data_IF_756975037183
#
_entry.id   IF_756975037183
#
_cell.length_a   1.000
_cell.length_b   1.000
_cell.length_c   1.000
_cell.angle_alpha   90.00
_cell.angle_beta   90.00
_cell.angle_gamma   90.00
#
_symmetry.space_group_name_H-M   'P 1'
#
loop_
_entity.id
_entity.type
_entity.pdbx_description
1 polymer ?
#
# COMPACT_ATOMS: atom_id res chain seq x y z
N UNK A 1 11.19 -50.83 23.22
CA UNK A 1 10.32 -49.84 23.42
C UNK A 1 9.13 -49.87 22.11
N UNK A 2 7.81 -49.83 22.56
CA UNK A 2 7.00 -50.06 21.73
C UNK A 2 6.11 -49.04 21.33
N UNK A 3 5.99 -48.44 20.97
CA UNK A 3 5.34 -46.96 20.88
C UNK A 3 3.85 -47.48 20.15
N UNK A 4 3.15 -47.75 20.88
CA UNK A 4 1.66 -47.54 20.68
C UNK A 4 1.50 -45.87 20.62
N UNK A 5 1.16 -46.04 19.37
CA UNK A 5 0.67 -45.05 18.85
C UNK A 5 -1.04 -45.00 18.67
N UNK A 6 -1.56 -44.19 19.11
CA UNK A 6 -3.25 -44.16 19.42
C UNK A 6 -3.74 -43.37 18.23
N UNK A 7 -4.30 -43.92 17.34
CA UNK A 7 -4.73 -43.03 16.13
C UNK A 7 -5.92 -42.18 16.34
N UNK A 8 -6.37 -42.09 17.67
CA UNK A 8 -7.27 -41.25 17.77
C UNK A 8 -6.77 -40.39 18.40
N UNK A 9 -5.73 -40.50 18.91
CA UNK A 9 -4.48 -39.22 19.36
C UNK A 9 -3.75 -38.49 18.32
N UNK A 10 -3.63 -39.11 17.21
CA UNK A 10 -2.85 -38.68 16.31
C UNK A 10 -3.89 -38.20 15.31
N UNK A 11 -5.48 -37.95 15.28
CA UNK A 11 -6.29 -37.56 14.47
C UNK A 11 -6.38 -36.26 15.19
N UNK A 12 -6.20 -36.16 16.63
CA UNK A 12 -6.46 -34.95 17.48
C UNK A 12 -5.61 -34.05 17.30
N UNK A 13 -4.52 -34.43 17.58
CA UNK A 13 -2.91 -33.77 16.81
C UNK A 13 -2.87 -33.23 15.80
N UNK A 14 -3.28 -33.70 14.61
CA UNK A 14 -3.50 -33.64 12.97
C UNK A 14 -4.68 -32.55 13.42
N UNK A 15 -6.01 -32.63 13.69
CA UNK A 15 -6.91 -31.22 13.54
C UNK A 15 -6.48 -30.13 13.93
N UNK A 16 -5.61 -30.24 15.27
CA UNK A 16 -4.86 -28.79 15.83
C UNK A 16 -4.26 -28.10 15.69
N UNK A 17 -3.03 -29.32 14.90
CA UNK A 17 -2.24 -28.49 14.08
C UNK A 17 -2.49 -27.63 12.60
N UNK A 18 -3.52 -28.29 11.74
CA UNK A 18 -4.42 -27.67 10.83
C UNK A 18 -5.04 -26.37 10.98
N UNK A 19 -5.70 -26.65 12.09
CA UNK A 19 -6.41 -25.04 12.67
C UNK A 19 -5.18 -24.20 12.65
N UNK A 20 -4.09 -24.00 13.55
CA UNK A 20 -2.79 -23.16 13.42
C UNK A 20 -2.93 -23.07 11.79
N UNK A 21 -2.42 -23.59 10.67
CA UNK A 21 -2.07 -23.08 9.88
C UNK A 21 -3.47 -22.43 8.96
N UNK A 22 -4.63 -22.73 9.34
CA UNK A 22 -5.71 -21.51 8.87
C UNK A 22 -5.79 -20.52 9.57
N UNK A 23 -5.47 -20.20 10.94
CA UNK A 23 -5.32 -19.23 11.75
C UNK A 23 -4.52 -18.03 11.29
N UNK A 24 -3.37 -18.31 10.38
CA UNK A 24 -2.19 -17.96 10.07
C UNK A 24 -2.07 -17.37 8.58
N UNK A 25 -3.23 -17.89 7.25
CA UNK A 25 -3.14 -17.91 5.86
C UNK A 25 -4.08 -16.72 5.92
N UNK A 26 -4.72 -16.19 7.09
CA UNK A 26 -5.62 -15.38 6.31
C UNK A 26 -4.96 -13.83 6.34
N UNK A 27 -3.91 -13.90 7.20
CA UNK A 27 -3.05 -12.50 7.54
C UNK A 27 -2.51 -12.15 6.20
N UNK A 28 -2.60 -12.51 4.99
CA UNK A 28 -1.92 -12.22 3.42
C UNK A 28 -2.98 -11.54 2.54
N UNK A 29 -4.09 -10.30 3.34
CA UNK A 29 -4.61 -9.25 2.85
C UNK A 29 -3.11 -8.02 2.98
N UNK A 30 -2.55 -8.38 1.60
CA UNK A 30 -1.88 -7.08 0.94
C UNK A 30 -3.23 -6.25 0.76
N UNK A 31 -3.82 -6.15 1.47
CA UNK A 31 -4.71 -4.88 1.30
C UNK A 31 -3.50 -3.81 0.70
N UNK A 32 -4.00 -2.86 -0.04
CA UNK A 32 -3.08 -1.92 -0.31
C UNK A 32 -2.74 -1.50 1.26
N UNK A 33 -1.59 -1.16 1.44
CA UNK A 33 -1.38 -0.32 2.81
C UNK A 33 -1.85 1.11 2.74
N UNK A 34 -3.02 1.81 2.83
CA UNK A 34 -3.49 3.08 2.62
C UNK A 34 -2.72 3.65 3.55
N UNK A 35 -1.24 3.42 3.38
CA UNK A 35 -0.14 4.44 4.14
C UNK A 35 -0.58 5.81 3.77
N UNK A 36 -0.52 6.70 5.17
CA UNK A 36 -0.83 8.23 4.90
C UNK A 36 -0.30 8.42 3.56
N UNK A 37 0.91 8.15 3.25
CA UNK A 37 1.31 8.68 1.78
C UNK A 37 1.39 7.25 0.55
N UNK A 38 0.79 8.03 -0.51
CA UNK A 38 0.46 6.81 -1.93
C UNK A 38 1.51 7.46 -2.73
N UNK A 39 2.47 7.22 -3.63
CA UNK A 39 2.83 7.22 -4.55
C UNK A 39 2.73 6.66 -5.83
N UNK A 40 2.88 7.53 -6.88
CA UNK A 40 2.65 7.52 -8.39
C UNK A 40 3.47 8.01 -8.77
N UNK A 41 4.17 7.13 -9.80
CA UNK A 41 4.98 7.70 -10.93
C UNK A 41 4.24 7.21 -12.56
N UNK A 42 4.58 8.42 -13.03
CA UNK A 42 3.63 7.98 -14.70
C UNK A 42 5.04 7.79 -15.40
N UNK A 43 4.59 7.05 -16.57
CA UNK A 43 5.47 6.90 -17.64
C UNK A 43 6.68 7.77 -18.27
N UNK A 44 6.17 9.82 -18.12
CA UNK A 44 7.07 10.35 -18.24
C UNK A 44 7.82 10.57 -17.03
N UNK A 45 8.54 10.08 -16.15
CA UNK A 45 9.57 9.91 -15.08
C UNK A 45 8.67 11.32 -14.17
N UNK A 46 7.63 11.68 -14.36
CA UNK A 46 6.63 12.20 -13.32
C UNK A 46 6.30 11.84 -11.75
N UNK A 47 7.15 12.38 -10.45
CA UNK A 47 6.45 11.43 -9.67
C UNK A 47 5.49 12.51 -8.75
N UNK A 48 4.46 11.86 -8.44
CA UNK A 48 3.40 12.66 -7.22
C UNK A 48 3.27 11.51 -5.84
N UNK A 49 3.62 12.35 -4.68
CA UNK A 49 3.02 11.47 -3.57
C UNK A 49 2.25 12.61 -3.02
N UNK A 50 1.15 11.72 -2.76
CA UNK A 50 -0.32 12.13 -2.20
C UNK A 50 -0.46 12.13 -0.41
N UNK A 51 -0.51 13.06 0.74
CA UNK A 51 -1.28 12.42 1.80
C UNK A 51 -2.37 12.56 1.55
N UNK A 52 -2.83 11.28 1.88
CA UNK A 52 -4.26 10.70 1.38
C UNK A 52 -5.44 11.00 2.95
N UNK A 53 -4.86 11.31 4.13
CA UNK A 53 -5.02 12.11 5.22
C UNK A 53 -5.63 13.38 4.67
N UNK A 54 -4.66 14.35 4.27
CA UNK A 54 -5.26 15.78 4.17
C UNK A 54 -5.33 16.02 2.95
N UNK A 55 -4.90 15.44 1.58
CA UNK A 55 -4.75 15.95 0.27
C UNK A 55 -4.31 16.75 0.16
N UNK A 56 -2.73 17.07 0.46
CA UNK A 56 -1.69 17.50 0.38
C UNK A 56 -0.99 16.56 -0.43
N UNK A 57 -0.28 17.73 -1.54
CA UNK A 57 0.55 16.51 -2.43
C UNK A 57 1.60 17.49 -2.57
N UNK A 58 2.74 16.50 -3.06
CA UNK A 58 3.89 16.92 -4.02
C UNK A 58 4.19 16.02 -5.33
N UNK A 59 4.73 16.93 -6.05
CA UNK A 59 4.95 16.63 -7.38
C UNK A 59 6.45 17.13 -7.96
N UNK A 60 6.80 16.11 -8.40
CA UNK A 60 8.22 15.95 -9.46
C UNK A 60 8.20 16.18 -11.04
N UNK A 61 7.82 17.29 -11.68
CA UNK A 61 8.23 16.94 -13.36
C UNK A 61 9.57 16.23 -13.68
N UNK A 62 9.31 15.72 -15.39
CA UNK A 62 10.04 15.03 -15.67
C UNK A 62 11.22 15.84 -15.85
N UNK A 63 11.00 17.30 -16.08
CA UNK A 63 12.00 18.82 -16.34
C UNK A 63 12.95 18.32 -15.47
N UNK A 64 13.89 18.10 -15.09
CA UNK A 64 14.91 18.53 -14.00
C UNK A 64 16.01 19.86 -15.35
N UNK A 65 15.90 20.64 -14.06
CA UNK A 65 16.60 21.77 -14.39
C UNK A 65 18.11 21.49 -13.86
N UNK A 66 18.85 21.34 -15.08
CA UNK A 66 20.37 21.02 -14.65
C UNK A 66 20.51 20.03 -13.33
N UNK A 67 19.73 18.54 -14.21
CA UNK A 67 19.69 17.56 -13.11
C UNK A 67 19.23 17.29 -11.97
N UNK A 68 18.76 18.52 -11.28
CA UNK A 68 18.06 18.00 -10.01
C UNK A 68 16.78 18.38 -10.80
N UNK A 69 15.92 17.37 -8.96
CA UNK A 69 14.31 17.40 -9.33
C UNK A 69 13.97 17.89 -8.29
N UNK A 70 12.78 19.02 -9.34
CA UNK A 70 12.65 20.03 -8.82
C UNK A 70 11.05 19.56 -8.00
N UNK A 71 11.18 20.00 -6.85
CA UNK A 71 9.79 19.78 -5.78
C UNK A 71 8.64 21.02 -6.01
N UNK A 72 7.34 20.59 -6.41
CA UNK A 72 6.16 21.41 -6.21
C UNK A 72 5.49 21.17 -5.36
N UNK A 73 5.26 21.37 -4.05
CA UNK A 73 3.58 21.38 -2.94
C UNK A 73 2.25 22.04 -3.61
N UNK A 74 1.35 21.27 -3.00
CA UNK A 74 0.14 21.56 -3.08
C UNK A 74 -0.88 21.09 -2.12
N UNK A 75 -2.06 21.72 -2.57
CA UNK A 75 -3.16 21.00 -1.65
C UNK A 75 -4.57 20.88 -2.89
N UNK A 76 -4.48 19.09 -2.58
CA UNK A 76 -5.65 18.83 -3.91
C UNK A 76 -7.25 19.90 -4.14
N UNK A 77 -7.43 20.31 -3.95
CA UNK A 77 -8.94 21.27 -3.93
C UNK A 77 -8.63 22.44 -3.77
N UNK A 78 -7.62 23.08 -3.41
CA UNK A 78 -7.37 24.56 -4.23
C UNK A 78 -7.17 24.51 -5.51
N UNK A 79 -6.15 23.27 -5.58
CA UNK A 79 -5.24 23.48 -7.33
C UNK A 79 -6.90 22.77 -8.18
N UNK A 80 -7.28 21.76 -7.74
CA UNK A 80 -8.24 21.82 -8.28
C UNK A 80 -9.61 22.12 -8.90
N UNK A 81 -10.05 23.43 -7.81
CA UNK A 81 -10.63 24.69 -7.98
C UNK A 81 -10.04 25.86 -8.69
N UNK A 82 -9.12 26.00 -9.08
CA UNK A 82 -8.36 26.63 -9.40
C UNK A 82 -8.04 26.39 -11.02
N UNK A 83 -8.17 24.98 -11.38
CA UNK A 83 -8.07 24.27 -12.33
C UNK A 83 -9.29 24.04 -12.69
N UNK A 84 -10.45 24.49 -12.20
CA UNK A 84 -11.68 24.54 -13.18
C UNK A 84 -12.15 25.90 -13.31
N UNK A 85 -11.67 27.00 -12.17
CA UNK A 85 -11.93 28.17 -12.61
C UNK A 85 -11.51 28.72 -13.99
N UNK A 86 -10.19 28.46 -14.50
CA UNK A 86 -9.44 28.63 -15.29
C UNK A 86 -9.62 28.31 -16.44
N UNK A 87 -10.85 27.33 -16.62
CA UNK A 87 -11.47 27.05 -17.77
C UNK A 87 -12.48 27.85 -18.31
N UNK A 88 -13.25 28.54 -17.86
CA UNK A 88 -14.40 29.65 -18.06
C UNK A 88 -13.59 30.51 -18.56
#
# INVERSE_FOLDING_TARGET
MKITLDTKSLLLGFLGAGLMFTAISFKNERGPLIGRYRTEVNANNMVVILDTESGDYIIAPALQEGGKATWFKGEFDKTFIAAIDNKR
#
